data_IF_029155686945
#
_entry.id   IF_029155686945
#
_cell.length_a   1.000
_cell.length_b   1.000
_cell.length_c   1.000
_cell.angle_alpha   90.00
_cell.angle_beta   90.00
_cell.angle_gamma   90.00
#
_symmetry.space_group_name_H-M   'P 1'
#
loop_
_entity.id
_entity.type
_entity.pdbx_description
1 polymer ?
#
# COMPACT_ATOMS: atom_id res chain seq x y z
N UNK A 1 -13.15 -3.47 -2.91
CA UNK A 1 -12.12 -2.21 -2.20
C UNK A 1 -11.90 -0.78 -3.15
N UNK A 2 -12.21 -0.07 -2.82
CA UNK A 2 -12.32 1.18 -3.29
C UNK A 2 -10.96 1.51 -3.34
N UNK A 3 -10.11 1.58 -4.23
CA UNK A 3 -8.59 1.80 -4.05
C UNK A 3 -8.16 3.73 -4.48
N UNK A 4 -7.70 4.45 -3.79
CA UNK A 4 -7.15 5.89 -4.48
C UNK A 4 -5.77 6.09 -3.91
N UNK A 5 -5.17 5.81 -5.56
CA UNK A 5 -3.70 6.41 -5.69
C UNK A 5 -3.65 8.26 -5.61
N UNK A 6 -2.48 8.35 -5.24
CA UNK A 6 -2.08 9.62 -5.20
C UNK A 6 -0.45 10.13 -5.18
N UNK A 7 -0.14 10.61 -6.56
CA UNK A 7 1.08 10.82 -6.34
C UNK A 7 2.00 12.34 -5.90
N UNK A 8 2.70 12.40 -5.17
CA UNK A 8 3.54 13.74 -4.54
C UNK A 8 4.78 13.97 -5.13
N UNK A 9 5.00 14.89 -5.55
CA UNK A 9 6.30 15.63 -6.57
C UNK A 9 6.62 14.99 -7.84
N UNK A 10 5.87 14.32 -8.04
CA UNK A 10 5.82 13.76 -9.54
C UNK A 10 4.50 13.33 -10.27
N UNK A 11 4.45 13.02 -11.42
CA UNK A 11 3.14 12.46 -11.94
C UNK A 11 3.50 10.98 -12.18
N UNK A 12 2.45 10.03 -11.28
CA UNK A 12 2.28 8.64 -11.82
C UNK A 12 1.87 8.08 -13.29
N UNK A 13 2.61 7.16 -13.80
CA UNK A 13 2.68 7.05 -15.13
C UNK A 13 1.73 5.83 -15.25
N UNK A 14 0.55 5.79 -15.89
CA UNK A 14 -0.26 4.47 -16.46
C UNK A 14 0.49 3.21 -15.82
N UNK A 15 1.46 2.98 -16.08
CA UNK A 15 2.10 1.37 -16.44
C UNK A 15 2.14 1.27 -14.77
N UNK A 16 2.51 2.47 -14.32
CA UNK A 16 2.73 2.46 -12.19
C UNK A 16 1.21 2.32 -11.85
N UNK A 17 0.33 3.40 -12.37
CA UNK A 17 -0.83 3.34 -11.86
C UNK A 17 -1.48 1.29 -11.74
N UNK A 18 -1.33 1.13 -13.29
CA UNK A 18 -2.34 -0.35 -13.22
C UNK A 18 -1.29 -1.14 -12.25
N UNK A 19 -0.05 -1.13 -12.06
CA UNK A 19 0.56 -2.18 -11.41
C UNK A 19 0.05 -2.00 -10.24
N UNK A 20 0.10 -0.61 -9.45
CA UNK A 20 -0.85 -0.65 -8.31
C UNK A 20 -1.92 -1.18 -8.26
N UNK A 21 -2.73 -1.08 -9.29
CA UNK A 21 -3.80 -1.69 -8.83
C UNK A 21 -4.11 -2.72 -8.86
N UNK A 22 -3.42 -3.49 -9.78
CA UNK A 22 -3.09 -5.24 -9.78
C UNK A 22 -3.09 -5.34 -8.37
N UNK A 23 -1.68 -5.25 -7.95
CA UNK A 23 -1.36 -5.70 -6.63
C UNK A 23 -2.70 -4.92 -5.81
N UNK A 24 -2.80 -3.91 -5.65
CA UNK A 24 -4.12 -3.74 -4.78
C UNK A 24 -5.57 -4.62 -4.98
N UNK A 25 -5.45 -5.35 -5.83
CA UNK A 25 -6.51 -5.89 -6.05
C UNK A 25 -6.16 -7.40 -5.79
N UNK A 26 -5.00 -8.18 -5.59
CA UNK A 26 -4.48 -8.91 -4.75
C UNK A 26 -4.89 -9.03 -3.14
N UNK A 27 -4.44 -7.91 -3.24
CA UNK A 27 -4.31 -7.50 -1.73
C UNK A 27 -5.70 -7.55 -0.69
N UNK A 28 -6.90 -7.33 -1.87
CA UNK A 28 -8.19 -7.46 -1.40
C UNK A 28 -8.86 -8.63 -1.13
N UNK A 29 -8.59 -9.91 -1.90
CA UNK A 29 -8.41 -10.78 -1.21
C UNK A 29 -8.23 -11.24 0.05
N UNK A 30 -7.26 -10.83 0.72
CA UNK A 30 -7.07 -10.90 2.07
C UNK A 30 -7.69 -10.23 3.16
N UNK A 31 -8.20 -8.94 2.15
CA UNK A 31 -9.01 -7.67 2.97
C UNK A 31 -10.00 -7.78 2.87
N UNK A 32 -11.29 -8.97 3.30
CA UNK A 32 -12.41 -9.32 2.74
C UNK A 32 -13.46 -7.66 3.48
N UNK A 33 -12.91 -7.64 4.39
CA UNK A 33 -14.12 -6.74 5.54
C UNK A 33 -13.19 -5.42 5.35
N UNK A 34 -12.54 -5.00 4.55
CA UNK A 34 -11.91 -3.25 4.00
C UNK A 34 -13.30 -2.91 3.72
N UNK A 35 -12.90 -1.61 4.06
CA UNK A 35 -14.22 -0.39 2.64
C UNK A 35 -13.11 -0.11 1.96
N UNK A 36 -12.22 0.09 2.12
CA UNK A 36 -11.62 1.29 0.98
C UNK A 36 -9.89 1.29 1.73
N UNK A 37 -9.01 2.01 0.40
CA UNK A 37 -7.69 1.50 0.69
C UNK A 37 -7.44 3.10 0.12
N UNK A 38 -5.95 3.32 0.61
CA UNK A 38 -5.30 4.74 0.06
C UNK A 38 -3.74 4.64 -0.50
N UNK A 39 -2.89 5.03 -1.67
CA UNK A 39 -2.86 4.46 -1.87
C UNK A 39 -1.40 5.94 -2.17
N UNK A 40 -0.25 6.30 -1.71
CA UNK A 40 0.12 7.38 -1.96
C UNK A 40 2.47 7.44 -2.40
N UNK A 41 2.27 7.57 -3.38
CA UNK A 41 3.44 7.28 -3.97
C UNK A 41 3.92 8.83 -3.94
N UNK A 42 5.51 8.90 -3.53
CA UNK A 42 5.89 9.81 -3.30
C UNK A 42 7.57 9.74 -3.58
N UNK A 43 7.31 11.11 -4.53
CA UNK A 43 9.18 10.88 -4.62
C UNK A 43 10.38 12.40 -3.96
N UNK A 44 10.72 11.56 -3.18
CA UNK A 44 11.37 12.62 -2.39
C UNK A 44 13.09 12.87 -2.95
N UNK A 45 13.69 13.56 -1.84
CA UNK A 45 15.49 13.49 -2.31
C UNK A 45 15.94 12.55 -2.44
N UNK A 46 17.41 12.01 -2.79
CA UNK A 46 17.61 10.78 -3.26
C UNK A 46 18.60 10.73 -1.54
N UNK A 47 18.18 9.49 -0.76
CA UNK A 47 18.52 8.35 -0.21
C UNK A 47 19.59 7.21 -0.18
N UNK A 48 20.33 6.54 0.36
CA UNK A 48 20.74 5.54 0.44
C UNK A 48 19.66 4.30 0.34
N UNK A 49 18.83 4.07 1.03
CA UNK A 49 17.39 3.42 0.40
C UNK A 49 16.71 3.77 -0.84
N UNK A 50 16.60 4.83 -1.13
CA UNK A 50 15.83 5.15 -2.50
C UNK A 50 14.87 6.20 -2.31
N UNK A 51 14.87 6.59 -3.23
CA UNK A 51 13.96 8.42 -2.85
C UNK A 51 12.13 8.32 -3.09
N UNK A 52 11.67 7.06 -3.71
CA UNK A 52 10.78 6.55 -4.12
C UNK A 52 9.90 5.45 -2.94
N UNK A 53 8.56 6.91 -2.09
CA UNK A 53 8.26 6.11 -0.98
C UNK A 53 6.56 5.43 -1.81
N UNK A 54 6.65 4.58 -0.67
CA UNK A 54 4.95 4.26 -1.55
C UNK A 54 4.41 3.59 0.42
N UNK A 55 2.94 4.79 0.75
CA UNK A 55 2.53 4.50 1.62
C UNK A 55 1.25 4.13 1.50
N UNK A 56 0.68 2.96 2.19
CA UNK A 56 -0.47 2.29 1.79
C UNK A 56 -1.59 2.61 2.99
N UNK A 57 -2.39 3.23 3.37
CA UNK A 57 -3.42 2.65 3.96
C UNK A 57 -4.85 1.72 3.95
N UNK A 58 -4.97 0.48 4.43
CA UNK A 58 -6.20 0.12 4.80
C UNK A 58 -6.83 0.44 5.46
N UNK A 59 -8.41 1.03 5.04
CA UNK A 59 -9.17 0.80 6.05
C UNK A 59 -9.84 -0.20 6.68
N UNK A 60 -9.77 -0.61 7.79
CA UNK A 60 -10.54 -1.63 8.21
C UNK A 60 -11.19 -1.18 9.25
N UNK A 61 -12.50 -2.24 9.62
CA UNK A 61 -13.54 -1.66 10.54
C UNK A 61 -12.81 -1.91 11.65
N UNK A 62 -13.28 -0.47 12.66
CA UNK A 62 -12.62 0.00 13.55
C UNK A 62 -10.88 0.31 13.64
N UNK A 63 -10.26 0.13 13.12
CA UNK A 63 -8.56 0.75 12.96
C UNK A 63 -7.94 0.56 11.46
N UNK A 64 -7.49 1.38 11.08
CA UNK A 64 -6.72 1.80 9.79
C UNK A 64 -5.19 0.52 10.08
N UNK A 65 -5.11 0.05 8.48
CA UNK A 65 -3.62 -0.55 8.78
C UNK A 65 -2.99 0.44 8.00
N UNK A 66 -1.74 0.75 8.27
CA UNK A 66 -0.32 1.46 7.30
C UNK A 66 0.50 1.04 7.11
N UNK A 67 1.17 0.85 5.88
CA UNK A 67 2.46 0.68 6.16
C UNK A 67 2.97 1.00 4.80
N UNK A 68 4.73 1.81 5.11
CA UNK A 68 5.49 2.93 4.65
C UNK A 68 6.22 1.97 4.27
N UNK A 69 6.92 2.30 2.73
CA UNK A 69 8.42 1.63 2.68
C UNK A 69 8.84 2.78 1.65
N UNK A 70 10.17 2.46 1.19
CA UNK A 70 10.89 3.58 0.70
C UNK A 70 12.18 2.49 0.01
N UNK A 71 12.00 2.24 -1.48
CA UNK A 71 13.29 2.00 -2.10
C UNK A 71 13.66 2.87 -3.60
N UNK A 72 14.11 2.29 -4.40
CA UNK A 72 14.74 2.64 -5.66
C UNK A 72 14.27 2.68 -6.86
N UNK A 73 12.51 2.10 -6.39
CA UNK A 73 11.78 1.88 -7.37
C UNK A 73 10.29 1.62 -6.88
N UNK A 74 9.61 2.25 -7.12
CA UNK A 74 8.14 2.30 -6.64
C UNK A 74 7.65 0.87 -6.65
N UNK A 75 7.85 0.42 -7.55
CA UNK A 75 7.13 -1.37 -7.66
C UNK A 75 7.67 -1.96 -6.44
N UNK A 76 8.84 -1.93 -6.43
CA UNK A 76 9.74 -2.43 -5.16
C UNK A 76 8.96 -2.13 -4.12
N UNK A 77 8.99 -0.90 -3.77
CA UNK A 77 8.11 -0.33 -2.35
C UNK A 77 6.87 -0.66 -2.13
N UNK A 78 5.83 -0.30 -3.27
CA UNK A 78 4.42 -0.81 -2.94
C UNK A 78 4.79 -2.34 -2.69
N UNK A 79 5.37 -3.55 -3.07
CA UNK A 79 5.67 -4.52 -2.71
C UNK A 79 5.64 -4.88 -1.54
N UNK A 80 6.64 -4.42 -0.71
CA UNK A 80 7.08 -4.27 0.31
C UNK A 80 6.11 -3.95 1.42
N UNK A 81 5.33 -2.61 0.63
CA UNK A 81 4.01 -2.39 1.84
C UNK A 81 3.44 -2.96 1.60
N UNK A 82 2.75 -3.91 0.25
CA UNK A 82 1.74 -4.85 0.69
C UNK A 82 2.17 -6.22 1.66
N UNK A 83 3.29 -6.56 1.71
CA UNK A 83 3.52 -7.91 2.34
C UNK A 83 3.62 -7.22 3.84
N UNK A 84 4.08 -6.46 4.22
CA UNK A 84 3.70 -5.78 5.68
C UNK A 84 2.46 -5.53 5.98
N UNK A 85 1.44 -5.25 5.05
CA UNK A 85 -0.34 -5.19 5.24
C UNK A 85 -0.26 -6.52 5.41
N UNK A 86 -0.04 -7.69 4.47
CA UNK A 86 -0.36 -8.81 4.89
C UNK A 86 -0.07 -9.30 6.19
N UNK A 87 0.95 -8.95 7.12
CA UNK A 87 1.01 -9.30 8.13
C UNK A 87 0.46 -8.68 9.31
N UNK A 88 -0.10 -7.36 8.63
CA UNK A 88 -0.94 -6.93 9.77
C UNK A 88 -2.21 -7.58 9.90
N UNK A 89 -2.34 -7.67 8.69
CA UNK A 89 -3.96 -8.12 8.15
C UNK A 89 -4.30 -10.10 8.65
N UNK A 90 -2.99 -10.60 8.81
CA UNK A 90 -3.12 -11.79 9.83
C UNK A 90 -3.03 -11.57 11.61
N UNK A 91 -2.64 -11.02 11.28
CA UNK A 91 -2.99 -10.46 13.14
C UNK A 91 -4.19 -9.72 13.19
N UNK A 92 -4.62 -8.82 12.58
CA UNK A 92 -6.20 -8.55 12.59
C UNK A 92 -6.88 -9.24 13.03
N UNK A 93 -6.90 -10.28 11.41
CA UNK A 93 -7.96 -11.16 12.14
C UNK A 93 -8.26 -12.53 13.07
N UNK A 94 -6.57 -13.12 13.59
CA UNK A 94 -6.25 -13.15 14.43
C UNK A 94 -7.16 -12.49 16.15
N UNK A 95 -6.94 -11.56 15.95
CA UNK A 95 -7.88 -10.20 16.94
C UNK A 95 -8.91 -10.20 16.91
N UNK A 96 -9.59 -10.34 15.99
CA UNK A 96 -10.81 -10.26 15.42
C UNK A 96 -11.67 -11.33 16.07
N UNK A 97 -11.13 -12.93 15.09
CA UNK A 97 -11.70 -14.03 15.12
C UNK A 97 -11.88 -14.85 16.82
N UNK A 98 -12.08 -14.08 17.71
CA UNK A 98 -12.34 -14.55 18.85
C UNK A 98 -14.07 -15.05 19.08
#
# INVERSE_FOLDING_TARGET
>A
MNVQIQSEKFDADKRLIEFVNAKMAKLDRFAERSTGAEVILKLDKDHEKGNKFATITLHMPGEDLVACHQSKAFEESVDEAIDALKRQLEKFKAKTEK
#
